data_IF_695405229661
#
_entry.id   IF_695405229661
#
_cell.length_a   1.000
_cell.length_b   1.000
_cell.length_c   1.000
_cell.angle_alpha   90.00
_cell.angle_beta   90.00
_cell.angle_gamma   90.00
#
_symmetry.space_group_name_H-M   'P 1'
#
loop_
_entity.id
_entity.type
_entity.pdbx_description
1 polymer ?
#
# COMPACT_ATOMS: atom_id res chain seq x y z
N UNK A 1 6.37 23.66 -4.05
CA UNK A 1 6.12 22.43 -2.83
C UNK A 1 7.42 21.61 -3.00
N UNK A 2 8.00 21.59 -2.39
CA UNK A 2 9.30 20.67 -1.84
C UNK A 2 9.20 19.70 -1.33
N UNK A 3 10.28 18.89 -1.02
CA UNK A 3 10.42 17.56 -0.43
C UNK A 3 9.84 17.82 1.17
N UNK A 4 8.79 16.69 1.53
CA UNK A 4 8.50 17.17 2.78
C UNK A 4 9.57 16.93 3.74
N UNK A 5 10.54 18.03 3.87
CA UNK A 5 11.29 18.69 5.14
C UNK A 5 10.48 19.43 6.15
N UNK A 6 9.60 19.80 5.87
CA UNK A 6 9.01 20.80 6.60
C UNK A 6 8.17 20.28 7.69
N UNK A 7 8.39 21.09 8.81
CA UNK A 7 7.82 20.50 10.08
C UNK A 7 6.05 20.47 9.88
N UNK A 8 5.85 21.14 8.94
CA UNK A 8 4.23 21.70 8.90
C UNK A 8 3.54 20.89 8.16
N UNK A 9 4.50 20.58 7.29
CA UNK A 9 4.10 18.97 6.22
C UNK A 9 3.88 18.00 7.21
N UNK A 10 4.91 17.79 7.23
CA UNK A 10 4.38 16.48 8.43
C UNK A 10 3.23 16.33 9.64
N UNK A 11 3.16 17.29 9.71
CA UNK A 11 2.00 17.15 10.90
C UNK A 11 0.60 17.37 9.77
N UNK A 12 0.68 17.85 8.71
CA UNK A 12 -0.65 17.91 7.56
C UNK A 12 -0.71 16.24 7.27
N UNK A 13 0.55 15.62 6.77
CA UNK A 13 0.52 13.93 6.87
C UNK A 13 -0.22 13.10 7.78
N UNK A 14 0.30 13.53 9.00
CA UNK A 14 -0.02 13.08 10.13
C UNK A 14 -1.77 12.59 10.26
N UNK A 15 -2.45 14.30 9.81
CA UNK A 15 -3.65 14.21 10.83
C UNK A 15 -4.56 14.06 8.78
N UNK A 16 -3.97 14.01 7.55
CA UNK A 16 -4.25 13.03 6.46
C UNK A 16 -4.61 11.88 6.84
N UNK A 17 -3.74 11.03 7.51
CA UNK A 17 -3.43 9.60 7.35
C UNK A 17 -4.53 9.27 8.57
N UNK A 18 -4.41 10.00 9.58
CA UNK A 18 -5.00 9.40 10.79
C UNK A 18 -4.72 7.99 11.36
N UNK A 19 -6.06 7.22 11.46
CA UNK A 19 -5.66 5.74 11.65
C UNK A 19 -5.76 5.27 10.65
N UNK A 20 -5.04 5.10 9.14
CA UNK A 20 -5.30 4.37 8.28
C UNK A 20 -3.84 4.20 8.15
N UNK A 21 -4.01 3.17 6.79
CA UNK A 21 -3.02 2.61 7.04
C UNK A 21 -1.90 2.58 5.79
N UNK A 22 -2.69 3.46 4.56
CA UNK A 22 -1.93 4.22 3.71
C UNK A 22 -3.02 5.25 3.10
N UNK A 23 -1.97 6.38 2.00
CA UNK A 23 -2.63 7.38 1.45
C UNK A 23 -2.11 7.33 0.38
N UNK A 24 -2.76 8.14 -0.47
CA UNK A 24 -2.44 8.40 -1.73
C UNK A 24 -1.92 9.74 -1.75
N UNK A 25 -0.60 10.42 -1.97
CA UNK A 25 -0.36 11.93 -1.78
C UNK A 25 -0.43 12.21 -3.08
N UNK A 26 -1.38 13.81 -3.02
CA UNK A 26 -1.28 14.08 -4.59
C UNK A 26 -0.02 14.74 -5.07
N UNK A 27 0.77 14.53 -6.50
CA UNK A 27 1.90 14.80 -7.11
C UNK A 27 2.77 14.47 -5.97
N UNK A 28 2.84 13.17 -4.96
CA UNK A 28 4.07 12.53 -4.71
C UNK A 28 4.01 11.39 -4.57
N UNK A 29 2.97 10.06 -4.95
CA UNK A 29 2.84 8.75 -4.99
C UNK A 29 2.19 8.05 -3.97
N UNK A 30 2.63 7.48 -2.94
CA UNK A 30 1.57 6.35 -2.18
C UNK A 30 2.68 6.43 -0.66
N UNK A 31 1.93 6.18 0.17
CA UNK A 31 2.34 6.04 1.65
C UNK A 31 1.95 4.88 2.59
N UNK A 32 2.32 4.14 2.56
CA UNK A 32 2.15 3.40 3.77
C UNK A 32 2.46 3.36 5.22
N UNK A 33 1.98 2.47 6.16
CA UNK A 33 2.65 2.71 7.31
C UNK A 33 2.17 1.20 8.10
N UNK A 34 2.66 0.66 8.96
CA UNK A 34 2.96 -0.98 9.31
C UNK A 34 3.68 -0.49 10.90
N UNK A 35 3.39 -1.87 11.59
CA UNK A 35 4.07 -1.98 12.83
C UNK A 35 5.72 -2.54 12.55
N UNK A 36 5.92 -2.86 11.63
CA UNK A 36 6.97 -3.90 10.95
C UNK A 36 7.42 -2.83 9.52
N UNK A 37 8.32 -3.54 9.40
CA UNK A 37 9.08 -2.78 7.69
C UNK A 37 8.33 -4.02 7.02
N UNK A 38 8.21 -5.13 6.98
CA UNK A 38 7.52 -5.80 6.74
C UNK A 38 5.76 -6.04 6.55
N UNK A 39 5.13 -5.35 7.42
CA UNK A 39 3.76 -4.60 7.47
C UNK A 39 3.26 -3.83 6.30
N UNK A 40 4.57 -2.67 6.48
CA UNK A 40 4.24 -1.74 5.55
C UNK A 40 4.62 -2.33 4.07
N UNK A 41 5.69 -2.79 3.94
CA UNK A 41 5.68 -3.10 2.69
C UNK A 41 4.70 -4.30 1.96
N UNK A 42 4.13 -4.87 2.28
CA UNK A 42 2.72 -5.53 2.01
C UNK A 42 1.57 -4.54 1.85
N UNK A 43 1.78 -3.72 2.46
CA UNK A 43 0.81 -2.66 2.70
C UNK A 43 0.92 -2.25 1.03
N UNK A 44 1.97 -1.54 0.71
CA UNK A 44 2.54 -0.52 -0.17
C UNK A 44 2.21 -1.57 -1.59
N UNK A 45 2.42 -2.70 -1.42
CA UNK A 45 2.60 -3.98 -2.68
C UNK A 45 1.22 -3.93 -2.97
N UNK A 46 0.31 -4.26 -2.34
CA UNK A 46 -0.86 -4.17 -2.58
C UNK A 46 -1.62 -3.05 -2.86
N UNK A 47 -1.22 -2.01 -2.27
CA UNK A 47 -1.71 -0.01 -2.26
C UNK A 47 -1.45 -0.05 -4.29
N UNK A 48 -0.21 -0.11 -4.21
CA UNK A 48 0.26 0.11 -5.93
C UNK A 48 -0.60 -1.27 -6.12
N UNK A 49 -0.81 -2.09 -6.49
CA UNK A 49 -1.48 -3.24 -7.24
C UNK A 49 -2.60 -2.87 -7.29
N UNK A 50 -3.51 -2.52 -6.43
CA UNK A 50 -4.62 -1.63 -6.44
C UNK A 50 -4.86 -0.20 -7.46
N UNK A 51 -3.86 0.27 -7.10
CA UNK A 51 -3.94 1.90 -8.38
C UNK A 51 -3.88 1.67 -9.62
N UNK A 52 -3.11 0.26 -10.18
CA UNK A 52 -2.58 -0.63 -11.38
C UNK A 52 -4.49 -1.21 -11.82
N UNK A 53 -4.40 -1.93 -10.84
CA UNK A 53 -6.09 -2.72 -11.15
C UNK A 53 -7.07 -1.11 -11.60
N UNK A 54 -7.21 -0.14 -10.70
CA UNK A 54 -7.89 0.96 -10.78
C UNK A 54 -7.95 1.27 -12.25
N UNK A 55 -6.68 1.70 -12.56
CA UNK A 55 -6.52 2.38 -13.75
C UNK A 55 -6.92 1.48 -14.95
N UNK A 56 -6.30 0.19 -14.74
CA UNK A 56 -7.41 -0.87 -15.75
C UNK A 56 -8.46 -0.84 -16.13
N UNK A 57 -9.15 -0.87 -14.92
CA UNK A 57 -10.44 -0.71 -14.62
C UNK A 57 -11.18 0.54 -15.22
N UNK A 58 -11.03 1.58 -14.88
CA UNK A 58 -10.77 3.07 -15.53
C UNK A 58 -11.15 3.44 -17.06
N UNK A 59 -10.48 2.16 -17.29
CA UNK A 59 -9.95 2.53 -18.91
C UNK A 59 -11.22 1.40 -19.69
N UNK A 60 -11.91 0.45 -19.23
CA UNK A 60 -13.17 -0.36 -19.41
C UNK A 60 -14.38 0.81 -19.07
N UNK A 61 -13.76 1.51 -18.11
CA UNK A 61 -15.56 2.40 -17.99
C UNK A 61 -16.30 2.80 -19.60
N UNK A 62 -15.92 2.95 -20.50
CA UNK A 62 -15.89 3.79 -20.96
C UNK A 62 -16.85 2.84 -22.46
N UNK A 63 -16.95 1.12 -22.26
CA UNK A 63 -17.60 -0.13 -22.64
C UNK A 63 -18.32 -0.69 -22.12
N UNK A 64 -18.32 -0.78 -20.52
CA UNK A 64 -19.08 -1.20 -19.40
C UNK A 64 -18.99 -0.50 -18.08
N UNK A 65 -20.17 0.03 -17.00
CA UNK A 65 -20.03 0.16 -15.96
C UNK A 65 -19.50 -0.42 -15.34
N UNK A 66 -18.44 0.89 -14.04
CA UNK A 66 -17.32 -0.02 -13.32
C UNK A 66 -18.29 -0.30 -12.07
N UNK A 67 -18.23 -1.80 -11.63
CA UNK A 67 -19.12 -2.08 -10.59
C UNK A 67 -18.47 -1.83 -8.77
N UNK A 68 -18.53 -1.27 -8.13
CA UNK A 68 -18.31 -0.61 -7.08
C UNK A 68 -18.79 -1.92 -6.23
N UNK A 69 -18.01 -2.45 -5.28
CA UNK A 69 -18.22 -2.93 -4.70
C UNK A 69 -18.76 -2.38 -3.08
N UNK A 70 -19.73 -2.89 -2.12
CA UNK A 70 -20.67 -2.16 -1.22
C UNK A 70 -18.98 -2.43 0.31
N UNK A 71 -18.68 -1.23 0.62
CA UNK A 71 -18.50 -1.06 1.76
C UNK A 71 -18.10 -2.19 2.89
N UNK A 72 -18.87 -2.72 3.51
CA UNK A 72 -19.00 -3.74 4.25
C UNK A 72 -18.46 -4.93 3.93
N UNK A 73 -18.79 -5.41 2.36
CA UNK A 73 -17.96 -6.35 1.93
C UNK A 73 -16.39 -5.75 1.62
N UNK A 74 -16.04 -4.88 0.96
CA UNK A 74 -14.57 -3.75 1.40
C UNK A 74 -13.68 -4.25 2.72
N UNK A 75 -15.08 -3.87 3.91
CA UNK A 75 -14.46 -3.78 5.01
C UNK A 75 -13.64 -5.47 5.34
N UNK A 76 -14.53 -6.12 5.35
CA UNK A 76 -14.79 -7.81 5.53
C UNK A 76 -13.60 -8.43 4.93
N UNK A 77 -13.29 -7.33 3.32
CA UNK A 77 -11.92 -8.24 2.83
C UNK A 77 -10.28 -7.93 3.28
N UNK A 78 -10.30 -6.56 4.07
CA UNK A 78 -9.50 -5.79 4.31
C UNK A 78 -9.18 -6.17 5.99
N UNK A 79 -10.25 -6.44 7.00
CA UNK A 79 -10.05 -7.38 8.34
C UNK A 79 -9.47 -8.99 7.76
N UNK A 80 -9.99 -9.23 6.84
CA UNK A 80 -9.20 -10.95 6.65
C UNK A 80 -8.04 -11.05 6.19
N UNK A 81 -7.72 -9.89 4.93
CA UNK A 81 -6.02 -9.64 4.65
C UNK A 81 -5.19 -8.97 5.71
N UNK A 82 -5.61 -8.41 6.46
CA UNK A 82 -4.84 -7.91 7.52
C UNK A 82 -4.55 -8.74 8.76
N UNK A 83 -5.94 -9.50 8.98
CA UNK A 83 -5.90 -10.46 9.72
C UNK A 83 -4.45 -11.89 10.40
N UNK A 84 -3.77 -11.48 8.93
CA UNK A 84 -2.75 -13.15 8.88
C UNK A 84 -1.90 -12.60 9.06
N UNK A 85 -1.27 -11.99 9.79
CA UNK A 85 0.50 -11.48 10.28
C UNK A 85 1.24 -12.48 9.87
N UNK A 86 0.83 -13.84 10.10
CA UNK A 86 2.20 -15.08 9.39
C UNK A 86 2.00 -14.99 7.91
N UNK A 87 1.34 -14.65 7.21
CA UNK A 87 1.28 -15.26 5.69
C UNK A 87 1.73 -13.28 5.03
N UNK A 88 1.92 -12.41 6.28
CA UNK A 88 2.80 -10.82 5.78
C UNK A 88 3.98 -11.76 5.89
N UNK A 89 4.16 -12.37 7.05
CA UNK A 89 5.74 -12.89 7.13
C UNK A 89 6.35 -13.54 6.37
N UNK A 90 5.93 -14.35 6.04
CA UNK A 90 5.80 -15.83 5.06
C UNK A 90 6.26 -14.60 3.47
N UNK A 91 5.47 -13.85 3.14
CA UNK A 91 5.71 -12.93 1.85
C UNK A 91 6.57 -11.99 2.35
N UNK A 92 7.49 -11.46 3.33
CA UNK A 92 8.22 -10.83 3.35
C UNK A 92 9.75 -11.83 3.26
N UNK A 93 9.74 -12.99 4.14
CA UNK A 93 10.76 -13.87 3.69
C UNK A 93 11.00 -14.32 2.25
N UNK A 94 9.92 -14.51 1.35
CA UNK A 94 10.14 -14.81 0.04
C UNK A 94 10.47 -14.00 -0.91
N UNK A 95 9.89 -12.36 -0.55
CA UNK A 95 10.91 -11.29 -1.00
C UNK A 95 12.27 -10.81 -0.89
N UNK A 96 12.82 -11.16 0.38
CA UNK A 96 14.30 -11.30 0.57
C UNK A 96 14.97 -12.39 0.07
N UNK A 97 14.75 -13.79 -0.38
CA UNK A 97 14.92 -14.52 -0.87
C UNK A 97 15.01 -14.60 -1.95
N UNK A 98 14.17 -13.70 -2.78
CA UNK A 98 14.10 -13.11 -4.16
C UNK A 98 15.36 -12.08 -4.39
N UNK A 99 15.54 -11.40 -3.65
CA UNK A 99 16.32 -10.28 -3.42
C UNK A 99 18.14 -10.62 -3.42
N UNK A 100 17.47 -11.75 -2.73
CA UNK A 100 19.04 -12.69 -2.07
C UNK A 100 19.94 -13.08 -3.76
N UNK A 101 18.77 -13.56 -4.51
CA UNK A 101 19.16 -14.15 -5.85
C UNK A 101 19.70 -13.00 -7.01
N UNK A 102 19.05 -11.81 -6.35
CA UNK A 102 19.23 -10.77 -7.58
C UNK A 102 20.58 -9.61 -7.05
N UNK A 103 20.61 -9.61 -5.41
CA UNK A 103 21.16 -8.43 -5.47
C UNK A 103 21.12 -8.29 -3.62
N UNK A 104 22.74 -8.59 -3.35
CA UNK A 104 22.81 -8.89 -1.67
C UNK A 104 23.33 -7.69 -1.13
N UNK A 105 24.02 -6.46 -1.55
CA UNK A 105 24.44 -5.05 -1.28
C UNK A 105 23.51 -4.93 -0.01
N UNK A 106 22.19 -4.72 -0.29
CA UNK A 106 21.53 -4.55 0.81
C UNK A 106 21.50 -5.14 2.21
N UNK A 107 22.24 -5.95 2.62
CA UNK A 107 23.06 -6.55 3.55
C UNK A 107 24.62 -5.70 4.29
N UNK A 108 24.61 -4.85 3.59
CA UNK A 108 26.07 -4.25 3.90
C UNK A 108 25.87 -3.27 4.64
#
# INVERSE_FOLDING_TARGET
EGVAFDLDERARIQRSLGNNIAMILQSHGLLSVGRTVADAFYIMYYLNRACEIQMAAAQLAALSPIHTIAPHLSQHACEQLMGVEHERQQVWQAWLRRLDLLDTSYKD
#
